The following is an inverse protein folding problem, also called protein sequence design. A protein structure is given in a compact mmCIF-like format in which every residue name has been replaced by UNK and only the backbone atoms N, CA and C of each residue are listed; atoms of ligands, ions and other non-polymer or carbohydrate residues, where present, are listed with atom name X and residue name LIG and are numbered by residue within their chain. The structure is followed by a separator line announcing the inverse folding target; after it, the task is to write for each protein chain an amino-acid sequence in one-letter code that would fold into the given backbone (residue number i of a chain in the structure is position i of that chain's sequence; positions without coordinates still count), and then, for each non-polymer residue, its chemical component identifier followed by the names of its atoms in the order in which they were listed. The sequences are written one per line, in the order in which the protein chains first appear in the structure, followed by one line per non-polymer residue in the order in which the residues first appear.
data_IF_042434080807
#
_entry.id   IF_042434080807
#
_cell.length_a   1.000
_cell.length_b   1.000
_cell.length_c   1.000
_cell.angle_alpha   90.00
_cell.angle_beta   90.00
_cell.angle_gamma   90.00
#
_symmetry.space_group_name_H-M   'P 1'
#
loop_
_entity.id
_entity.type
_entity.pdbx_description
1 polymer ?
#
# COMPACT_ATOMS: atom_id res chain seq x y z
N UNK A 1 -4.75 -3.50 -3.50
CA UNK A 1 -4.15 -4.81 -2.79
C UNK A 1 -4.81 -4.43 -1.64
N UNK A 2 -5.16 -6.15 -1.01
CA UNK A 2 -5.48 -6.35 0.79
C UNK A 2 -4.10 -6.80 1.03
N UNK A 3 -4.00 -6.32 2.05
CA UNK A 3 -2.66 -6.50 3.16
C UNK A 3 -3.45 -6.93 4.65
N UNK A 4 -2.75 -7.78 5.38
CA UNK A 4 -3.12 -8.39 6.51
C UNK A 4 -1.89 -8.12 7.50
N UNK A 5 -1.69 -7.61 8.65
CA UNK A 5 -0.78 -7.17 8.93
C UNK A 5 -0.32 -7.66 10.51
N UNK A 6 0.42 -8.73 11.36
CA UNK A 6 -0.29 -9.20 12.18
C UNK A 6 1.59 -8.98 13.24
N UNK A 7 1.34 -8.48 14.06
CA UNK A 7 2.42 -7.92 15.19
C UNK A 7 2.24 -8.63 16.71
N UNK A 8 2.95 -8.95 16.97
CA UNK A 8 3.07 -9.97 18.38
C UNK A 8 4.40 -9.24 19.16
N UNK A 9 3.97 -8.31 20.55
CA UNK A 9 5.56 -7.73 21.01
C UNK A 9 5.41 -8.13 21.99
N UNK A 10 6.50 -8.55 22.76
CA UNK A 10 6.23 -8.90 24.16
C UNK A 10 7.75 -7.98 24.75
N UNK A 11 6.85 -7.12 25.79
CA UNK A 11 8.26 -6.08 26.61
C UNK A 11 8.04 -6.24 27.43
N UNK A 12 8.62 -6.40 28.53
CA UNK A 12 9.02 -6.73 30.10
C UNK A 12 7.59 -6.90 30.62
N UNK A 13 7.06 -8.10 29.88
CA UNK A 13 5.67 -8.51 30.99
C UNK A 13 4.14 -8.05 30.39
N UNK A 14 4.32 -6.93 29.76
CA UNK A 14 3.13 -6.37 28.82
C UNK A 14 3.18 -6.99 27.66
N UNK A 15 2.13 -7.59 27.37
CA UNK A 15 1.85 -8.43 25.86
C UNK A 15 1.19 -7.14 25.03
N UNK A 16 1.42 -6.73 24.19
CA UNK A 16 1.20 -6.26 22.86
C UNK A 16 0.76 -6.97 21.78
N UNK A 17 -0.69 -6.81 21.23
CA UNK A 17 -1.14 -7.53 20.46
C UNK A 17 -1.69 -6.80 19.27
N UNK A 18 -1.02 -6.54 18.17
CA UNK A 18 -1.53 -5.60 16.51
C UNK A 18 -2.02 -6.14 15.91
N UNK A 19 -3.00 -5.75 15.37
CA UNK A 19 -3.72 -6.46 13.91
C UNK A 19 -4.10 -5.31 13.23
N UNK A 20 -3.77 -5.50 12.24
CA UNK A 20 -3.84 -4.18 11.03
C UNK A 20 -4.23 -4.82 9.82
N UNK A 21 -5.53 -4.56 9.35
CA UNK A 21 -6.32 -4.72 8.05
C UNK A 21 -6.30 -3.84 7.15
N UNK A 22 -5.50 -3.67 6.37
CA UNK A 22 -5.26 -2.45 4.74
C UNK A 22 -5.95 -3.23 3.69
N UNK A 23 -7.23 -2.20 3.15
CA UNK A 23 -7.80 -2.60 2.28
C UNK A 23 -7.44 -1.06 1.20
N UNK A 24 -6.81 -1.59 0.06
CA UNK A 24 -6.54 -0.79 -0.84
C UNK A 24 -7.27 -0.81 -2.27
N UNK A 25 -8.12 -0.48 -2.77
CA UNK A 25 -8.47 -0.46 -3.81
C UNK A 25 -7.47 0.70 -4.84
N UNK A 26 -7.74 0.04 -5.37
CA UNK A 26 -6.11 1.19 -6.85
C UNK A 26 -6.96 0.89 -7.89
N UNK A 27 -6.88 2.17 -9.06
CA UNK A 27 -7.13 2.35 -10.87
C UNK A 27 -6.13 2.51 -10.86
N UNK A 28 -5.55 2.04 -12.09
CA UNK A 28 -4.69 1.93 -13.06
C UNK A 28 -4.85 2.87 -14.14
N UNK A 29 -4.39 4.07 -15.02
CA UNK A 29 -4.81 5.01 -15.98
C UNK A 29 -3.33 4.70 -16.81
N UNK A 30 -3.44 3.52 -17.98
CA UNK A 30 -2.17 3.79 -18.95
C UNK A 30 -2.70 5.34 -19.64
N UNK A 31 -1.83 5.85 -20.10
CA UNK A 31 -1.87 7.64 -20.69
C UNK A 31 -0.93 7.03 -22.40
N UNK A 32 -0.53 6.23 -22.54
CA UNK A 32 0.60 6.25 -24.16
C UNK A 32 1.10 5.11 -23.54
N UNK A 33 0.43 4.38 -24.59
CA UNK A 33 0.91 2.96 -25.49
C UNK A 33 2.08 2.64 -26.86
N UNK A 34 2.60 3.96 -27.00
CA UNK A 34 3.58 3.71 -28.40
C UNK A 34 4.59 3.66 -27.64
N UNK A 35 5.48 1.96 -28.42
CA UNK A 35 6.29 1.83 -28.14
C UNK A 35 6.89 1.42 -27.05
N UNK A 36 8.16 1.72 -26.95
CA UNK A 36 8.62 0.56 -25.26
C UNK A 36 8.43 1.75 -24.25
N UNK A 37 8.07 2.89 -24.32
CA UNK A 37 7.59 3.72 -23.08
C UNK A 37 6.23 3.73 -22.56
N UNK A 38 5.69 2.87 -21.37
CA UNK A 38 4.23 2.99 -21.18
C UNK A 38 4.45 3.63 -19.69
N UNK A 39 3.47 5.16 -19.86
CA UNK A 39 3.27 5.75 -18.76
C UNK A 39 2.21 5.64 -17.78
N UNK A 40 1.82 4.91 -16.81
CA UNK A 40 0.91 5.13 -16.25
C UNK A 40 0.66 5.88 -14.74
N UNK A 41 -0.68 6.00 -14.62
CA UNK A 41 -0.76 6.78 -13.14
C UNK A 41 -1.74 5.72 -12.38
N UNK A 42 -1.40 5.52 -10.53
CA UNK A 42 -2.00 4.53 -10.09
C UNK A 42 -2.69 5.58 -9.02
N UNK A 43 -3.79 5.57 -9.47
CA UNK A 43 -4.95 6.53 -7.89
C UNK A 43 -5.87 5.24 -7.11
N UNK A 44 -5.24 5.64 -6.04
CA UNK A 44 -5.93 4.33 -5.10
C UNK A 44 -6.22 5.15 -3.66
N UNK A 45 -7.36 4.54 -2.95
CA UNK A 45 -7.32 4.26 -1.59
C UNK A 45 -6.96 3.78 -1.02
N UNK A 46 -6.79 3.53 0.47
CA UNK A 46 -6.04 2.59 1.10
C UNK A 46 -7.28 2.78 2.58
N UNK A 47 -7.55 1.83 3.23
CA UNK A 47 -8.10 2.10 4.56
C UNK A 47 -7.57 1.11 5.74
N UNK A 48 -6.90 1.34 6.44
CA UNK A 48 -6.06 0.57 6.98
C UNK A 48 -6.74 0.88 8.98
N UNK A 49 -7.58 -0.43 9.23
CA UNK A 49 -8.19 -0.71 10.19
C UNK A 49 -6.93 -2.10 10.96
N UNK A 50 -5.91 -0.68 12.34
CA UNK A 50 -5.76 -1.33 13.03
C UNK A 50 -6.44 -1.42 14.62
N UNK A 51 -6.35 -2.56 15.21
CA UNK A 51 -6.46 -2.92 16.31
C UNK A 51 -5.27 -3.35 16.98
N UNK A 52 -4.93 -2.37 18.12
CA UNK A 52 -3.89 -2.80 18.94
C UNK A 52 -4.45 -3.27 20.57
N UNK A 53 -4.07 -3.90 21.30
CA UNK A 53 -4.12 -4.22 23.08
C UNK A 53 -3.15 -4.41 23.46
N UNK A 54 -2.85 -3.63 24.18
CA UNK A 54 -1.99 -3.04 25.16
C UNK A 54 -2.58 -3.62 26.71
N UNK A 55 -2.31 -4.85 27.35
CA UNK A 55 -2.45 -5.05 28.52
C UNK A 55 -3.86 -4.55 29.28
N UNK A 56 -4.96 -5.05 28.25
CA UNK A 56 -6.47 -4.98 28.25
C UNK A 56 -7.01 -4.11 27.83
N UNK A 57 -6.33 -2.76 27.78
CA UNK A 57 -6.50 -1.43 26.98
C UNK A 57 -6.94 -1.40 25.32
N UNK A 58 -8.20 -1.54 24.97
CA UNK A 58 -8.31 -1.61 23.47
C UNK A 58 -8.25 -0.13 22.80
N UNK A 59 -7.15 0.13 21.73
CA UNK A 59 -7.18 1.43 20.64
C UNK A 59 -7.46 1.18 19.75
N UNK A 60 -8.49 0.99 18.68
CA UNK A 60 -8.71 1.15 17.84
C UNK A 60 -8.12 2.17 16.89
N UNK A 61 -7.26 1.92 15.73
CA UNK A 61 -6.59 3.11 15.07
C UNK A 61 -6.93 2.78 13.55
N UNK A 62 -8.08 3.49 13.26
CA UNK A 62 -8.59 4.41 11.76
C UNK A 62 -7.21 4.62 10.77
N UNK A 63 -6.81 4.52 10.19
CA UNK A 63 -6.31 5.64 9.12
C UNK A 63 -6.86 5.32 7.81
N UNK A 64 -7.14 6.18 6.75
CA UNK A 64 -7.40 6.06 5.40
C UNK A 64 -6.31 6.70 4.68
N UNK A 65 -5.76 6.53 3.66
CA UNK A 65 -5.06 7.01 2.83
C UNK A 65 -5.44 7.23 1.17
N UNK A 66 -5.75 8.00 0.95
CA UNK A 66 -5.96 9.01 -0.51
C UNK A 66 -4.39 9.36 -1.49
N UNK A 67 -4.62 8.73 -2.25
CA UNK A 67 -3.22 9.11 -3.13
C UNK A 67 -3.06 8.43 -4.57
N UNK A 68 -2.25 9.15 -5.20
CA UNK A 68 -2.10 9.01 -6.88
C UNK A 68 -0.27 8.33 -6.68
N UNK A 69 -0.09 7.33 -7.73
CA UNK A 69 1.52 7.69 -7.94
C UNK A 69 2.05 7.17 -9.41
N UNK A 70 2.20 7.87 -9.72
CA UNK A 70 2.56 8.36 -11.32
C UNK A 70 3.78 7.01 -11.09
N UNK A 71 3.36 6.24 -12.28
CA UNK A 71 5.05 5.78 -13.01
C UNK A 71 5.16 5.44 -14.33
N UNK A 72 6.79 4.78 -14.75
CA UNK A 72 6.23 4.76 -16.15
C UNK A 72 6.88 3.22 -16.47
N UNK A 73 6.57 2.43 -16.95
CA UNK A 73 6.82 0.98 -17.53
C UNK A 73 8.19 0.94 -18.60
N UNK A 74 9.18 1.03 -18.95
CA UNK A 74 10.01 0.70 -20.46
C UNK A 74 10.27 -1.24 -20.48
N UNK A 75 9.49 -1.23 -21.67
CA UNK A 75 9.94 -2.39 -22.24
C UNK A 75 11.43 -2.48 -22.88
N UNK A 76 12.77 -3.37 -22.36
CA UNK A 76 13.87 -3.24 -23.13
C UNK A 76 14.12 -4.68 -23.53
N UNK A 77 13.36 -5.72 -23.32
CA UNK A 77 13.01 -6.39 -24.22
C UNK A 77 12.11 -7.51 -24.60
N UNK A 78 11.44 -8.41 -25.16
CA UNK A 78 10.69 -9.31 -25.16
C UNK A 78 10.78 -10.26 -24.23
N UNK A 79 9.89 -10.01 -23.06
CA UNK A 79 10.08 -10.59 -22.00
C UNK A 79 10.46 -9.91 -20.37
N UNK A 80 11.20 -8.78 -20.73
CA UNK A 80 11.53 -7.68 -19.58
C UNK A 80 11.19 -6.31 -19.61
N UNK A 81 10.18 -6.02 -18.86
CA UNK A 81 9.44 -4.67 -18.38
C UNK A 81 10.17 -4.21 -17.27
N UNK A 82 10.69 -3.19 -17.05
CA UNK A 82 11.18 -2.43 -16.36
C UNK A 82 9.97 -1.41 -15.50
N UNK A 83 9.42 -1.30 -14.68
CA UNK A 83 8.13 -0.88 -14.09
C UNK A 83 9.04 -0.16 -13.10
N UNK A 84 8.96 1.46 -12.92
CA UNK A 84 9.87 2.84 -12.38
C UNK A 84 8.10 3.14 -11.65
N UNK A 85 8.00 3.18 -10.81
CA UNK A 85 7.30 3.91 -9.76
C UNK A 85 7.42 5.04 -8.76
N UNK A 86 7.05 6.01 -9.30
CA UNK A 86 7.83 7.50 -8.28
C UNK A 86 6.77 7.62 -6.96
N UNK A 87 6.84 7.02 -6.19
CA UNK A 87 6.61 7.85 -4.75
C UNK A 87 5.24 7.27 -4.70
N UNK A 88 4.38 7.94 -3.70
CA UNK A 88 3.38 7.92 -3.33
C UNK A 88 2.83 9.14 -2.74
N UNK A 89 2.42 10.02 -4.01
CA UNK A 89 1.85 11.22 -3.71
C UNK A 89 0.20 11.24 -3.35
N UNK A 90 -0.11 11.32 -1.65
CA UNK A 90 -1.26 11.08 -0.86
C UNK A 90 -1.00 11.97 0.85
N UNK A 91 -2.16 11.64 1.10
CA UNK A 91 -2.48 11.86 2.45
C UNK A 91 -3.07 10.51 3.22
#
# INVERSE_FOLDING_TARGET
MLAYEYEKETEDGIKTTSNAFKIAPFVRWYYVHNGPFNLFLDSGLGFDFGKTKTNGVKNDRHGFEIGIRPGACVDLTEGLCLCLRMGFMGY
#
